data_IF_315774347240
#
_entry.id   IF_315774347240
#
_cell.length_a   1.000
_cell.length_b   1.000
_cell.length_c   1.000
_cell.angle_alpha   90.00
_cell.angle_beta   90.00
_cell.angle_gamma   90.00
#
_symmetry.space_group_name_H-M   'P 1'
#
loop_
_entity.id
_entity.type
_entity.pdbx_description
1 polymer ?
#
# COMPACT_ATOMS: atom_id res chain seq x y z
N UNK A 1 -4.72 14.40 5.57
CA UNK A 1 -4.17 13.24 6.14
C UNK A 1 -4.31 12.06 5.75
N UNK A 2 -3.50 11.17 6.07
CA UNK A 2 -3.38 9.92 5.30
C UNK A 2 -4.98 9.34 5.74
N UNK A 3 -5.42 8.44 5.11
CA UNK A 3 -7.04 8.00 5.87
C UNK A 3 -6.39 6.47 6.21
N UNK A 4 -5.19 6.02 6.33
CA UNK A 4 -4.70 4.74 6.48
C UNK A 4 -3.27 4.84 6.36
N UNK A 5 -2.26 5.18 7.44
CA UNK A 5 -0.81 4.80 7.03
C UNK A 5 -0.48 3.69 6.75
N UNK A 6 0.66 3.86 5.83
CA UNK A 6 1.50 2.53 4.94
C UNK A 6 1.68 1.99 6.73
N UNK A 7 2.19 2.39 7.68
CA UNK A 7 3.02 1.68 8.60
C UNK A 7 2.36 1.45 9.74
N UNK A 8 0.81 1.15 9.63
CA UNK A 8 0.05 0.83 10.24
C UNK A 8 -1.01 -0.78 9.94
N UNK A 9 -0.73 -0.50 8.61
CA UNK A 9 -1.16 -1.49 7.70
C UNK A 9 0.26 -2.48 7.60
N UNK A 10 1.42 -1.96 7.62
CA UNK A 10 2.40 -3.04 7.66
C UNK A 10 2.32 -3.89 8.87
N UNK A 11 2.18 -3.43 10.09
CA UNK A 11 1.86 -3.75 11.34
C UNK A 11 0.77 -4.84 11.36
N UNK A 12 -0.65 -4.46 10.96
CA UNK A 12 -1.71 -5.00 10.80
C UNK A 12 -1.39 -6.40 10.11
N UNK A 13 -0.58 -6.78 9.10
CA UNK A 13 -0.08 -7.49 8.10
C UNK A 13 0.77 -8.56 8.32
N UNK A 14 2.07 -7.81 9.87
CA UNK A 14 3.11 -8.37 10.37
C UNK A 14 2.48 -9.58 11.30
N UNK A 15 1.54 -9.10 11.92
CA UNK A 15 1.13 -9.97 13.28
C UNK A 15 -0.11 -10.86 13.07
N UNK A 16 -0.82 -10.23 11.40
CA UNK A 16 -1.42 -11.89 10.71
C UNK A 16 -0.43 -12.58 10.79
N UNK A 17 0.56 -12.49 9.60
CA UNK A 17 1.59 -13.59 9.06
C UNK A 17 2.33 -14.25 10.14
N UNK A 18 2.70 -13.34 11.55
CA UNK A 18 3.36 -13.98 12.40
C UNK A 18 1.87 -15.51 13.36
N UNK A 19 1.33 -14.91 13.42
CA UNK A 19 0.13 -16.02 14.19
C UNK A 19 -0.18 -16.93 13.00
N UNK A 20 -0.39 -17.01 11.37
CA UNK A 20 -0.29 -17.66 10.84
C UNK A 20 0.67 -18.83 10.71
N UNK A 21 2.08 -18.37 11.20
CA UNK A 21 2.98 -18.84 10.83
C UNK A 21 3.28 -20.31 12.12
N UNK A 22 2.61 -19.62 13.30
CA UNK A 22 2.45 -20.15 14.35
C UNK A 22 1.10 -21.29 14.67
N UNK A 23 0.77 -21.27 13.69
CA UNK A 23 -0.56 -21.75 13.05
C UNK A 23 -0.31 -23.46 12.21
N UNK A 24 0.94 -22.47 11.39
CA UNK A 24 0.89 -23.71 10.04
C UNK A 24 -0.05 -23.11 8.96
N UNK A 25 -0.01 -21.53 9.17
CA UNK A 25 -1.79 -21.58 8.17
C UNK A 25 -0.80 -21.00 6.87
N UNK A 26 -0.64 -21.36 5.85
CA UNK A 26 -0.02 -21.10 4.38
C UNK A 26 -0.94 -19.63 3.95
N UNK A 27 -0.08 -18.56 4.16
CA UNK A 27 -0.79 -17.25 3.45
C UNK A 27 -0.18 -16.55 2.27
N UNK A 28 -0.10 -16.92 1.34
CA UNK A 28 1.06 -16.75 0.48
C UNK A 28 1.28 -15.16 0.20
N UNK A 29 -0.22 -14.61 0.15
CA UNK A 29 -0.38 -13.16 -0.60
C UNK A 29 -0.75 -12.34 0.39
N UNK A 30 -0.82 -12.74 1.78
CA UNK A 30 -0.29 -11.70 2.95
C UNK A 30 0.83 -11.51 3.00
N UNK A 31 2.08 -12.74 3.07
CA UNK A 31 3.52 -12.49 3.03
C UNK A 31 4.34 -11.88 1.99
N UNK A 32 3.18 -11.99 0.45
CA UNK A 32 3.64 -11.23 -0.93
C UNK A 32 3.63 -9.41 -0.32
N UNK A 33 2.35 -9.31 0.09
CA UNK A 33 1.32 -7.85 0.30
C UNK A 33 2.68 -7.48 1.52
N UNK A 34 3.03 -7.95 2.45
CA UNK A 34 4.24 -7.83 3.16
C UNK A 34 5.09 -7.32 3.45
N UNK A 35 5.55 -8.29 2.07
CA UNK A 35 6.97 -8.04 1.67
C UNK A 35 7.03 -6.25 0.77
N UNK A 36 6.00 -5.76 0.20
CA UNK A 36 5.31 -4.81 -0.82
C UNK A 36 5.38 -3.60 0.13
N UNK A 37 4.97 -3.50 1.32
CA UNK A 37 4.97 -3.14 2.52
C UNK A 37 6.16 -2.79 3.25
N UNK A 38 7.13 -4.11 3.58
CA UNK A 38 8.33 -3.66 3.57
C UNK A 38 9.18 -2.55 2.37
N UNK A 39 9.27 -2.74 1.39
CA UNK A 39 9.53 -1.90 0.21
C UNK A 39 9.20 -0.66 0.60
N UNK A 40 7.63 -0.40 0.79
CA UNK A 40 7.41 1.45 1.31
C UNK A 40 7.99 1.87 2.37
N UNK A 41 8.39 0.98 3.20
CA UNK A 41 8.83 1.46 5.00
C UNK A 41 9.91 1.61 4.66
N UNK A 42 10.89 1.03 3.88
CA UNK A 42 12.45 1.48 3.87
C UNK A 42 12.56 2.20 2.48
N UNK A 43 11.50 2.84 1.82
CA UNK A 43 11.85 3.98 1.41
C UNK A 43 11.50 5.16 2.13
N UNK A 44 10.88 5.34 3.49
CA UNK A 44 10.30 6.06 4.02
C UNK A 44 8.80 6.56 4.22
N UNK A 45 8.17 6.03 3.33
CA UNK A 45 6.47 6.21 3.67
C UNK A 45 5.79 5.53 4.26
N UNK A 46 6.53 5.37 5.72
CA UNK A 46 5.28 4.82 6.01
C UNK A 46 4.49 6.08 6.89
N UNK A 47 4.70 7.21 6.82
CA UNK A 47 3.62 8.39 7.16
C UNK A 47 2.62 8.89 5.90
N UNK A 48 2.89 8.11 5.10
CA UNK A 48 1.89 8.31 3.20
C UNK A 48 0.62 7.14 3.65
N UNK A 49 -0.27 7.55 3.01
CA UNK A 49 -1.69 6.63 2.58
C UNK A 49 -1.14 5.05 2.60
N UNK A 50 -1.71 3.84 2.66
CA UNK A 50 -1.63 2.78 2.20
C UNK A 50 -1.68 2.90 0.69
N UNK A 51 -2.21 3.30 -0.11
CA UNK A 51 -1.82 3.62 -1.62
C UNK A 51 -1.23 3.69 -2.21
N UNK A 52 0.31 4.51 -1.21
CA UNK A 52 1.33 4.48 -2.01
C UNK A 52 2.21 3.29 -2.27
N UNK A 53 1.36 2.03 -2.07
CA UNK A 53 1.58 0.73 -2.89
C UNK A 53 1.07 0.76 -4.27
N UNK A 54 0.92 1.31 -4.89
CA UNK A 54 0.42 1.68 -5.82
C UNK A 54 1.73 1.97 -6.65
N UNK A 55 2.28 3.13 -6.38
CA UNK A 55 3.72 3.76 -7.10
C UNK A 55 4.39 2.69 -6.82
N UNK A 56 4.94 1.64 -6.19
CA UNK A 56 6.03 0.52 -6.54
C UNK A 56 5.59 -0.30 -7.80
N UNK A 57 4.13 -0.11 -8.04
CA UNK A 57 3.86 -0.89 -8.91
C UNK A 57 4.00 0.14 -10.40
N UNK A 58 3.47 1.31 -9.94
CA UNK A 58 3.70 2.19 -11.27
C UNK A 58 5.23 1.73 -11.64
N UNK A 59 6.53 2.35 -10.73
CA UNK A 59 7.68 2.09 -10.89
C UNK A 59 8.27 0.52 -11.75
N UNK A 60 7.39 -0.56 -11.30
CA UNK A 60 7.72 -1.70 -11.92
C UNK A 60 7.23 -2.03 -13.20
N UNK A 61 6.05 -0.79 -13.71
CA UNK A 61 6.33 -1.20 -14.83
C UNK A 61 6.21 0.29 -15.73
N UNK A 62 6.77 1.14 -15.41
CA UNK A 62 7.22 2.25 -15.92
C UNK A 62 6.05 2.97 -16.13
N UNK A 63 5.20 2.89 -15.40
CA UNK A 63 3.62 3.64 -16.03
C UNK A 63 3.25 4.69 -15.08
N UNK A 64 2.30 5.53 -14.99
CA UNK A 64 1.77 6.30 -14.69
C UNK A 64 -0.24 5.70 -14.30
N UNK A 65 -0.61 5.26 -13.53
CA UNK A 65 -2.01 5.06 -13.46
C UNK A 65 -2.48 6.17 -12.71
N UNK A 66 -3.27 6.93 -13.91
CA UNK A 66 -3.65 8.65 -13.90
C UNK A 66 -4.45 8.21 -14.77
N UNK A 67 -5.79 8.79 -14.38
CA UNK A 67 -6.58 8.51 -15.14
C UNK A 67 -7.22 10.24 -16.07
N UNK A 68 -6.43 10.73 -16.94
CA UNK A 68 -6.39 11.72 -17.85
C UNK A 68 -7.62 12.64 -17.24
N UNK A 69 -9.34 11.71 -17.59
CA UNK A 69 -10.33 12.80 -17.36
C UNK A 69 -11.05 12.71 -16.32
N UNK A 70 -10.12 12.21 -15.22
CA UNK A 70 -11.23 12.05 -14.30
C UNK A 70 -10.39 13.38 -13.29
N UNK A 71 -10.96 13.89 -12.30
CA UNK A 71 -11.17 14.92 -11.39
C UNK A 71 -10.59 14.20 -10.09
N UNK A 72 -8.62 14.30 -9.98
CA UNK A 72 -8.65 13.37 -8.84
C UNK A 72 -8.74 13.79 -7.23
N UNK A 73 -9.15 14.95 -7.21
CA UNK A 73 -10.21 15.40 -5.82
C UNK A 73 -11.43 14.82 -5.72
N UNK A 74 -12.19 15.05 -6.58
CA UNK A 74 -13.47 13.94 -6.44
C UNK A 74 -13.04 12.27 -6.60
N UNK A 75 -12.31 12.05 -6.57
CA UNK A 75 -11.81 10.03 -6.76
C UNK A 75 -11.55 9.89 -5.81
N UNK A 76 -10.53 10.99 -4.87
CA UNK A 76 -10.22 11.09 -3.85
C UNK A 76 -10.94 10.60 -2.75
N UNK A 77 -12.45 11.04 -2.86
CA UNK A 77 -13.34 10.38 -2.27
C UNK A 77 -13.96 8.84 -1.94
N UNK A 78 -13.51 8.27 -2.90
CA UNK A 78 -13.20 6.68 -3.12
C UNK A 78 -12.44 6.15 -3.28
N UNK A 79 -11.51 6.28 -3.72
CA UNK A 79 -10.25 5.48 -3.67
C UNK A 79 -8.81 6.41 -4.98
N UNK A 80 -7.79 6.91 -4.20
CA UNK A 80 -6.64 7.73 -5.14
C UNK A 80 -5.80 6.68 -5.40
N UNK A 81 -5.16 7.09 -6.51
CA UNK A 81 -4.13 6.57 -6.72
C UNK A 81 -2.92 6.91 -7.01
N UNK A 82 -3.21 8.09 -6.53
CA UNK A 82 -2.62 9.66 -6.66
C UNK A 82 -1.82 9.57 -5.51
N UNK A 83 -0.24 9.99 -5.36
CA UNK A 83 0.33 9.66 -4.27
C UNK A 83 -0.08 11.30 -3.12
N UNK A 84 -0.27 12.20 -4.30
CA UNK A 84 -0.20 13.52 -3.63
C UNK A 84 -1.52 13.80 -3.14
N UNK A 85 -2.85 13.33 -3.33
CA UNK A 85 -4.12 13.84 -2.74
C UNK A 85 -4.35 12.43 -1.98
N UNK A 86 -3.70 11.85 -1.64
CA UNK A 86 -3.96 10.53 -0.99
C UNK A 86 -3.40 10.60 0.41
#
# INVERSE_FOLDING_TARGET
PPSFALSLAYKDISLATELAREYQVPMPVANLAEQIAIQGMVRGWGNSDSNVTFVLQEEAADVQVRAPHVDAEKSAKFISTHPEIS
#
